data_IF_981933571463
#
_entry.id   IF_981933571463
#
_cell.length_a   1.000
_cell.length_b   1.000
_cell.length_c   1.000
_cell.angle_alpha   90.00
_cell.angle_beta   90.00
_cell.angle_gamma   90.00
#
_symmetry.space_group_name_H-M   'P 1'
#
loop_
_entity.id
_entity.type
_entity.pdbx_description
1 polymer ?
#
# COMPACT_ATOMS: atom_id res chain seq x y z
N UNK A 1 -9.91 15.34 24.83
CA UNK A 1 -8.78 15.27 24.58
C UNK A 1 -8.07 16.70 24.42
N UNK A 2 -7.37 17.75 25.19
CA UNK A 2 -6.86 18.54 24.68
C UNK A 2 -6.19 18.16 23.75
N UNK A 3 -5.90 18.73 21.95
CA UNK A 3 -4.84 17.95 21.13
C UNK A 3 -3.45 19.24 21.25
N UNK A 4 -3.39 20.09 21.89
CA UNK A 4 -2.35 20.59 22.44
C UNK A 4 -0.82 19.88 23.42
N UNK A 5 -1.59 19.12 23.87
CA UNK A 5 -1.14 18.03 25.21
C UNK A 5 -0.19 17.07 24.71
N UNK A 6 -0.28 17.22 23.20
CA UNK A 6 0.78 15.78 22.39
C UNK A 6 2.16 16.66 21.91
N UNK A 7 2.10 17.77 21.79
CA UNK A 7 3.04 18.60 21.28
C UNK A 7 4.78 18.84 22.55
N UNK A 8 4.34 17.95 23.46
CA UNK A 8 5.51 18.34 24.64
C UNK A 8 6.68 16.90 24.62
N UNK A 9 6.31 15.68 23.98
CA UNK A 9 7.50 14.33 23.94
C UNK A 9 8.10 15.27 22.49
N UNK A 10 9.09 15.23 22.77
CA UNK A 10 10.56 15.17 21.92
C UNK A 10 10.32 14.04 20.53
N UNK A 11 9.25 14.52 19.82
CA UNK A 11 9.69 13.68 18.52
C UNK A 11 10.50 13.91 17.75
N UNK A 12 11.67 12.99 17.68
CA UNK A 12 12.72 13.13 16.99
C UNK A 12 12.62 13.12 15.44
N UNK A 13 11.41 12.97 15.42
CA UNK A 13 11.12 12.74 13.55
C UNK A 13 11.35 14.36 12.62
N UNK A 14 11.87 14.43 11.75
CA UNK A 14 12.02 15.97 10.87
C UNK A 14 10.60 16.08 10.71
N UNK A 15 10.65 17.49 10.45
CA UNK A 15 9.83 17.95 9.92
C UNK A 15 9.33 17.48 8.25
N UNK A 16 10.13 17.41 7.45
CA UNK A 16 10.22 17.17 6.04
C UNK A 16 11.91 16.54 5.91
N UNK A 17 11.38 15.39 5.31
CA UNK A 17 12.20 14.20 4.97
C UNK A 17 12.51 14.78 2.96
N UNK A 18 13.72 14.63 2.41
CA UNK A 18 13.64 14.36 1.22
C UNK A 18 14.43 13.33 0.80
N UNK A 19 13.78 12.61 -0.07
CA UNK A 19 13.90 11.16 -0.92
C UNK A 19 15.29 11.00 -1.70
N UNK A 20 15.66 12.18 -2.12
CA UNK A 20 16.34 12.72 -3.43
C UNK A 20 15.74 12.14 -4.43
N UNK A 21 16.22 12.62 -5.93
CA UNK A 21 15.66 12.38 -7.54
C UNK A 21 16.12 10.71 -7.60
N UNK A 22 15.23 10.21 -8.24
CA UNK A 22 15.05 8.97 -8.83
C UNK A 22 14.90 8.39 -10.31
N UNK A 23 15.30 7.53 -11.12
CA UNK A 23 14.74 7.55 -12.86
C UNK A 23 13.61 6.20 -12.92
N UNK A 24 13.55 5.44 -11.52
CA UNK A 24 12.44 4.40 -11.05
C UNK A 24 11.47 4.47 -11.18
N UNK A 25 10.67 5.57 -11.51
CA UNK A 25 9.56 6.30 -11.20
C UNK A 25 8.75 7.09 -10.23
N UNK A 26 7.47 6.97 -9.60
CA UNK A 26 7.42 7.83 -8.69
C UNK A 26 7.23 6.77 -7.17
N UNK A 27 7.03 7.68 -6.00
CA UNK A 27 7.20 6.96 -4.93
C UNK A 27 5.63 6.31 -4.78
N UNK A 28 5.33 5.15 -4.53
CA UNK A 28 3.90 4.59 -4.32
C UNK A 28 3.48 4.19 -2.76
N UNK A 29 4.45 4.47 -1.85
CA UNK A 29 4.46 4.46 -0.46
C UNK A 29 6.13 4.55 0.42
N UNK A 30 5.88 4.93 1.85
CA UNK A 30 6.16 4.96 2.67
C UNK A 30 6.65 3.55 3.52
N UNK A 31 7.92 3.62 4.67
CA UNK A 31 7.60 2.46 5.86
C UNK A 31 8.81 3.30 6.27
N UNK A 32 8.45 3.54 7.81
CA UNK A 32 9.52 3.79 8.41
C UNK A 32 10.23 3.08 9.71
N UNK A 33 11.20 2.58 10.38
CA UNK A 33 11.40 2.47 11.24
C UNK A 33 12.17 2.92 12.14
N UNK A 34 11.01 3.73 13.07
CA UNK A 34 11.33 4.21 14.35
C UNK A 34 12.29 4.22 14.78
N UNK A 35 12.76 3.04 15.58
CA UNK A 35 13.84 2.69 16.47
C UNK A 35 14.94 2.26 15.59
N UNK A 36 15.08 2.35 13.91
CA UNK A 36 16.48 2.24 13.41
C UNK A 36 16.76 3.48 12.77
N UNK A 37 15.57 4.05 13.08
CA UNK A 37 16.03 5.75 12.22
C UNK A 37 16.31 5.87 10.65
N UNK A 38 15.62 4.96 10.27
CA UNK A 38 15.21 4.56 8.56
C UNK A 38 14.26 5.04 8.01
N UNK A 39 13.94 5.40 6.74
CA UNK A 39 12.71 4.94 6.02
C UNK A 39 13.01 4.30 4.37
N UNK A 40 12.10 3.68 4.60
CA UNK A 40 12.25 2.88 3.17
C UNK A 40 11.12 3.75 2.32
N UNK A 41 11.54 3.66 0.86
CA UNK A 41 10.60 4.13 -0.20
C UNK A 41 10.10 3.21 -1.06
N UNK A 42 8.73 2.89 -1.83
CA UNK A 42 8.72 1.95 -3.08
C UNK A 42 8.89 2.98 -4.22
N UNK A 43 9.67 2.97 -4.67
CA UNK A 43 9.61 3.24 -6.14
C UNK A 43 8.98 2.38 -7.02
N UNK A 44 8.57 2.43 -8.24
CA UNK A 44 8.20 1.67 -9.03
C UNK A 44 9.17 0.61 -9.40
N UNK A 45 10.55 0.31 -9.59
CA UNK A 45 11.28 -0.49 -9.92
C UNK A 45 12.34 -0.69 -8.83
N UNK A 46 12.57 0.36 -7.59
CA UNK A 46 13.72 -0.03 -6.75
C UNK A 46 12.72 0.10 -5.19
N UNK A 47 13.32 -0.90 -4.04
CA UNK A 47 12.93 -0.07 -3.00
C UNK A 47 14.30 0.26 -2.21
N UNK A 48 14.15 1.88 -1.85
CA UNK A 48 14.90 2.61 -1.36
C UNK A 48 15.29 2.60 0.09
N UNK A 49 16.46 3.01 0.89
CA UNK A 49 16.56 2.95 2.42
C UNK A 49 17.19 3.99 2.69
N UNK A 50 16.89 5.14 3.24
CA UNK A 50 17.70 6.37 3.91
C UNK A 50 17.27 6.77 5.52
N UNK A 51 18.57 7.05 5.89
CA UNK A 51 18.30 8.10 7.14
C UNK A 51 17.16 8.91 6.88
N UNK A 52 17.45 9.17 8.83
CA UNK A 52 16.30 10.51 8.88
C UNK A 52 16.60 12.04 8.46
N UNK A 53 17.76 12.08 7.76
CA UNK A 53 18.13 13.05 7.03
C UNK A 53 18.08 12.86 5.75
N UNK A 54 17.75 12.09 5.34
CA UNK A 54 17.77 11.69 3.66
C UNK A 54 18.90 11.47 3.28
N UNK A 55 19.53 10.72 3.28
CA UNK A 55 21.19 10.46 2.85
C UNK A 55 20.79 8.76 2.14
N UNK A 56 21.15 8.21 1.44
CA UNK A 56 21.03 6.95 1.66
C UNK A 56 21.31 6.08 1.82
N UNK A 57 20.98 5.05 2.27
CA UNK A 57 21.74 3.99 2.94
C UNK A 57 22.34 2.80 2.75
N UNK A 58 21.09 2.36 1.67
CA UNK A 58 21.01 0.85 0.37
C UNK A 58 19.63 1.12 -0.33
N UNK A 59 19.90 0.34 -1.61
CA UNK A 59 18.31 0.23 -2.19
C UNK A 59 18.61 -1.49 -2.34
N UNK A 60 17.74 -1.68 -2.59
CA UNK A 60 16.98 -3.01 -3.99
C UNK A 60 16.35 -2.91 -4.98
N UNK A 61 17.40 -3.11 -6.09
CA UNK A 61 17.20 -2.91 -7.47
C UNK A 61 16.78 -4.10 -8.04
N UNK A 62 16.93 -3.95 -9.69
CA UNK A 62 16.33 -5.29 -10.59
C UNK A 62 14.83 -5.68 -10.21
N UNK A 63 13.82 -4.90 -10.18
CA UNK A 63 12.70 -5.05 -9.86
C UNK A 63 11.91 -4.60 -10.81
N UNK A 64 11.66 -5.92 -11.70
CA UNK A 64 11.22 -5.39 -13.28
C UNK A 64 9.30 -5.48 -12.89
N UNK A 65 9.01 -5.97 -11.77
CA UNK A 65 7.63 -5.46 -11.52
C UNK A 65 7.18 -4.03 -11.47
N UNK A 66 5.90 -3.99 -11.15
CA UNK A 66 5.66 -2.85 -10.28
C UNK A 66 5.57 -3.10 -8.83
N UNK A 67 6.21 -2.44 -8.37
CA UNK A 67 6.37 -2.20 -6.50
C UNK A 67 5.33 -1.46 -6.12
N UNK A 68 4.32 -2.01 -5.68
CA UNK A 68 3.34 -0.65 -4.59
C UNK A 68 3.96 -0.30 -3.62
N UNK A 69 2.66 -0.02 -2.98
CA UNK A 69 2.72 0.61 -1.07
C UNK A 69 3.51 -0.30 -0.54
N UNK A 70 4.33 0.19 0.82
CA UNK A 70 5.11 -0.79 1.16
C UNK A 70 4.70 -0.45 3.34
N UNK A 71 5.00 -1.57 4.00
CA UNK A 71 4.48 -1.23 5.16
C UNK A 71 5.52 -2.23 6.21
N UNK A 72 6.45 -1.50 7.23
CA UNK A 72 7.24 -2.02 8.38
C UNK A 72 6.54 -2.86 8.98
N UNK A 73 7.17 -4.37 9.18
CA UNK A 73 7.17 -5.04 10.54
C UNK A 73 8.27 -4.93 11.16
N UNK A 74 8.31 -4.24 12.30
CA UNK A 74 9.30 -4.10 13.70
C UNK A 74 9.71 -5.14 14.53
N UNK A 75 8.96 -6.25 14.66
CA UNK A 75 8.94 -7.67 14.86
C UNK A 75 10.15 -8.72 14.53
N UNK A 76 9.70 -8.43 12.90
CA UNK A 76 11.00 -9.04 12.04
C UNK A 76 11.81 -8.49 11.52
N UNK A 77 11.95 -7.36 11.59
CA UNK A 77 12.37 -6.62 11.00
C UNK A 77 12.25 -6.24 9.19
N UNK A 78 11.60 -6.48 8.65
CA UNK A 78 10.96 -6.68 7.61
C UNK A 78 10.24 -5.28 6.93
N UNK A 79 10.44 -5.33 5.59
CA UNK A 79 9.10 -4.16 4.66
C UNK A 79 9.05 -5.69 3.93
N UNK A 80 7.25 -4.93 4.12
CA UNK A 80 6.39 -5.80 3.15
C UNK A 80 6.00 -4.74 2.11
N UNK A 81 6.10 -5.40 0.72
CA UNK A 81 5.06 -4.57 -0.12
C UNK A 81 4.11 -5.52 -1.53
N UNK A 82 3.55 -4.69 -2.10
CA UNK A 82 2.73 -5.27 -3.13
C UNK A 82 3.68 -5.50 -4.29
N UNK A 83 3.94 -6.65 -5.48
CA UNK A 83 4.30 -6.37 -6.73
C UNK A 83 3.80 -7.34 -7.82
N UNK A 84 3.25 -6.63 -8.78
CA UNK A 84 2.72 -6.95 -9.35
C UNK A 84 3.61 -6.83 -11.15
N UNK A 85 3.83 -8.14 -11.42
CA UNK A 85 3.96 -8.64 -12.56
C UNK A 85 2.79 -8.83 -13.57
N UNK A 86 2.62 -7.95 -14.61
CA UNK A 86 1.81 -8.09 -16.07
C UNK A 86 1.91 -7.46 -16.84
N UNK A 87 0.93 -7.48 -17.58
CA UNK A 87 0.87 -7.28 -19.32
C UNK A 87 0.06 -6.13 -19.37
N UNK A 88 -0.54 -5.34 -18.57
CA UNK A 88 -1.55 -4.21 -19.09
C UNK A 88 -0.29 -3.30 -19.52
N UNK A 89 -1.43 -1.66 -19.46
CA UNK A 89 -0.47 -0.53 -19.63
C UNK A 89 0.30 0.16 -19.18
N UNK A 90 0.06 -0.45 -18.10
CA UNK A 90 1.77 -0.30 -16.38
C UNK A 90 2.80 -1.54 -16.82
N UNK A 91 2.67 -2.45 -16.74
CA UNK A 91 3.34 -3.56 -17.09
C UNK A 91 4.41 -2.77 -18.58
N UNK A 92 3.64 -2.37 -19.23
CA UNK A 92 4.26 -2.19 -20.33
C UNK A 92 4.86 -1.36 -20.43
N UNK A 93 4.56 -0.35 -19.39
CA UNK A 93 5.44 0.84 -19.49
C UNK A 93 6.68 0.80 -18.83
N UNK A 94 6.61 -0.30 -17.69
CA UNK A 94 7.93 -0.56 -16.93
C UNK A 94 8.65 -0.93 -17.85
N UNK A 95 8.26 -2.25 -18.90
CA UNK A 95 8.90 -2.87 -19.82
C UNK A 95 9.93 -1.52 -20.83
N UNK A 96 8.93 -0.66 -21.15
CA UNK A 96 9.72 0.60 -21.74
C UNK A 96 10.65 0.95 -21.44
N UNK A 97 10.51 1.34 -19.85
CA UNK A 97 11.04 2.51 -19.09
C UNK A 97 12.65 1.60 -18.93
N UNK A 98 12.35 0.34 -18.40
CA UNK A 98 13.70 -0.78 -17.79
C UNK A 98 14.54 -1.67 -18.99
N UNK A 99 13.30 -1.74 -20.12
CA UNK A 99 14.36 -2.09 -21.40
C UNK A 99 14.31 -3.88 -20.84
N UNK A 100 13.75 -4.23 -19.63
CA UNK A 100 13.66 -5.52 -19.37
C UNK A 100 12.15 -6.35 -19.50
N UNK A 101 12.19 -7.33 -20.09
CA UNK A 101 11.28 -8.34 -20.67
C UNK A 101 10.32 -8.67 -18.98
N UNK A 102 9.24 -8.83 -18.96
CA UNK A 102 8.52 -9.98 -18.02
C UNK A 102 8.18 -11.00 -18.71
N UNK A 103 7.98 -12.10 -17.67
CA UNK A 103 7.59 -13.21 -17.88
C UNK A 103 6.22 -13.83 -18.32
N UNK A 104 5.44 -14.30 -19.13
CA UNK A 104 4.66 -14.51 -19.69
C UNK A 104 3.15 -14.20 -19.13
N UNK A 105 3.54 -14.68 -17.85
CA UNK A 105 1.64 -15.02 -17.34
C UNK A 105 2.09 -13.69 -16.63
N UNK A 106 0.96 -13.30 -15.88
CA UNK A 106 0.25 -12.30 -14.74
C UNK A 106 0.85 -12.82 -13.73
N UNK A 107 1.44 -12.40 -12.28
CA UNK A 107 1.80 -12.56 -11.30
C UNK A 107 1.23 -11.72 -9.99
N UNK A 108 1.10 -11.68 -9.29
CA UNK A 108 0.92 -11.17 -7.99
C UNK A 108 1.48 -11.32 -6.78
N UNK A 109 2.70 -10.90 -5.97
CA UNK A 109 3.24 -11.31 -4.87
C UNK A 109 3.54 -10.28 -3.74
N UNK A 110 3.30 -10.70 -2.27
CA UNK A 110 3.62 -10.27 -1.64
C UNK A 110 5.04 -10.37 -1.49
N UNK A 111 5.91 -9.07 -1.40
CA UNK A 111 7.19 -9.21 -1.49
C UNK A 111 7.75 -8.85 0.00
N UNK A 112 8.55 -9.45 0.89
CA UNK A 112 9.51 -9.26 2.06
C UNK A 112 10.98 -8.87 1.66
N UNK A 113 11.18 -7.89 2.34
CA UNK A 113 13.06 -7.28 2.71
C UNK A 113 12.88 -7.42 3.97
N UNK A 114 14.37 -8.27 3.94
CA UNK A 114 14.99 -7.94 4.79
C UNK A 114 15.77 -6.77 5.49
N UNK A 115 15.34 -5.84 6.34
CA UNK A 115 15.70 -4.65 6.47
C UNK A 115 17.49 -4.50 7.14
N UNK A 116 17.79 -5.29 7.79
CA UNK A 116 18.95 -5.33 7.98
C UNK A 116 19.90 -5.89 7.05
N UNK A 117 19.33 -6.54 5.93
CA UNK A 117 20.29 -6.98 4.84
C UNK A 117 20.85 -5.96 4.07
N UNK A 118 19.77 -5.00 3.99
CA UNK A 118 19.65 -3.45 3.09
C UNK A 118 20.87 -2.84 3.19
N UNK A 119 22.40 -3.01 2.92
CA UNK A 119 23.33 -2.25 3.95
C UNK A 119 24.40 -1.57 2.64
N UNK A 120 24.05 -1.70 1.48
CA UNK A 120 24.57 -1.02 0.45
C UNK A 120 23.85 -0.24 -0.73
N UNK A 121 23.79 0.02 -1.62
CA UNK A 121 23.32 0.61 -2.66
C UNK A 121 23.17 -0.32 -4.13
N UNK A 122 22.07 -0.51 -4.53
CA UNK A 122 22.02 -0.95 -5.95
C UNK A 122 22.42 -2.90 -5.69
N UNK A 123 21.65 -3.30 -4.27
CA UNK A 123 21.38 -4.27 -4.20
C UNK A 123 20.50 -5.22 -5.41
N UNK A 124 20.57 -6.41 -6.27
CA UNK A 124 20.12 -7.28 -6.90
C UNK A 124 18.37 -7.79 -5.83
N UNK A 125 17.60 -7.96 -6.38
CA UNK A 125 16.28 -8.54 -5.63
C UNK A 125 16.19 -10.06 -6.02
N UNK A 126 17.02 -10.39 -7.24
CA UNK A 126 17.16 -11.90 -7.36
C UNK A 126 18.42 -12.43 -7.62
N UNK A 127 19.57 -11.81 -6.31
CA UNK A 127 20.64 -12.50 -6.35
C UNK A 127 20.17 -13.50 -5.02
N UNK A 128 20.81 -15.12 -5.02
CA UNK A 128 20.40 -15.74 -3.92
C UNK A 128 22.56 -16.06 -3.98
N UNK A 129 22.74 -15.68 -2.15
CA UNK A 129 23.68 -16.18 -1.86
C UNK A 129 23.94 -17.74 -1.54
N UNK A 130 25.13 -17.88 -0.86
CA UNK A 130 25.91 -19.36 -0.93
C UNK A 130 24.65 -20.16 -0.01
N UNK A 131 24.23 -19.32 0.74
CA UNK A 131 22.90 -20.15 1.87
C UNK A 131 21.66 -20.23 1.23
N UNK A 132 21.40 -19.63 0.35
CA UNK A 132 19.87 -19.60 -0.55
C UNK A 132 19.47 -18.58 -0.04
N UNK A 133 19.95 -17.49 0.65
CA UNK A 133 19.37 -16.30 1.28
C UNK A 133 19.67 -15.18 0.13
N UNK A 134 18.05 -14.44 0.04
CA UNK A 134 18.03 -13.13 -0.53
C UNK A 134 17.32 -12.10 0.16
N UNK A 135 17.90 -10.89 -0.54
CA UNK A 135 17.16 -9.72 -0.13
C UNK A 135 16.00 -9.36 0.24
N UNK A 136 15.46 -9.93 -1.17
CA UNK A 136 13.76 -10.56 -1.35
C UNK A 136 13.22 -11.77 -1.14
N UNK A 137 12.16 -11.70 -0.98
CA UNK A 137 11.35 -13.31 -1.00
C UNK A 137 9.67 -12.57 -1.76
N UNK A 138 9.36 -13.20 -2.20
CA UNK A 138 7.95 -12.99 -2.50
C UNK A 138 7.19 -14.41 -2.29
N UNK A 139 5.93 -13.83 -1.60
CA UNK A 139 4.77 -14.94 -1.63
C UNK A 139 3.64 -14.77 -3.02
N UNK A 140 3.64 -16.01 -3.74
CA UNK A 140 2.50 -16.08 -4.73
C UNK A 140 1.12 -15.81 -4.09
N UNK A 141 0.63 -14.76 -4.72
CA UNK A 141 -1.45 -14.69 -4.06
C UNK A 141 -1.84 -15.14 -5.20
N UNK A 142 -2.55 -16.43 -4.82
CA UNK A 142 -3.31 -17.43 -5.90
C UNK A 142 -4.74 -16.38 -6.17
N UNK A 143 -5.45 -15.59 -4.94
CA UNK A 143 -6.62 -15.11 -4.91
C UNK A 143 -6.64 -13.89 -5.89
N UNK A 144 -5.84 -13.15 -5.47
CA UNK A 144 -5.31 -11.84 -6.66
C UNK A 144 -5.23 -12.40 -8.32
N UNK A 145 -4.80 -13.47 -9.02
CA UNK A 145 -4.26 -13.86 -9.65
C UNK A 145 -5.77 -14.08 -10.15
N UNK A 146 -6.51 -15.21 -9.47
CA UNK A 146 -7.76 -15.60 -9.71
C UNK A 146 -8.61 -14.67 -10.41
N UNK A 147 -8.79 -14.21 -9.31
CA UNK A 147 -9.95 -12.40 -9.40
C UNK A 147 -9.22 -11.64 -10.81
N UNK A 148 -7.83 -11.59 -10.92
CA UNK A 148 -7.09 -10.87 -12.40
C UNK A 148 -8.26 -11.11 -13.54
N UNK A 149 -7.95 -12.53 -13.47
CA UNK A 149 -7.96 -13.40 -15.10
C UNK A 149 -9.50 -13.99 -14.74
N UNK A 150 -10.32 -14.13 -13.82
CA UNK A 150 -11.82 -14.01 -14.34
C UNK A 150 -12.72 -13.46 -14.30
N UNK A 151 -13.55 -13.62 -15.27
CA UNK A 151 -15.11 -12.54 -15.38
C UNK A 151 -15.66 -12.27 -14.40
N UNK A 152 -16.61 -11.12 -13.87
CA UNK A 152 -17.03 -11.54 -12.63
C UNK A 152 -18.26 -12.02 -13.21
N UNK A 153 -19.25 -12.74 -12.23
CA UNK A 153 -19.94 -13.77 -12.33
C UNK A 153 -21.17 -13.35 -12.44
N UNK A 154 -21.38 -11.83 -11.91
CA UNK A 154 -22.71 -11.33 -11.90
C UNK A 154 -22.89 -9.74 -12.59
N UNK A 155 -21.82 -9.39 -13.35
CA UNK A 155 -21.96 -8.54 -14.49
C UNK A 155 -21.35 -9.02 -16.35
N UNK A 156 -20.62 -10.35 -16.22
CA UNK A 156 -19.87 -10.54 -17.39
C UNK A 156 -18.53 -10.10 -17.56
N UNK A 157 -18.43 -8.87 -16.90
CA UNK A 157 -17.43 -7.79 -17.07
C UNK A 157 -15.99 -8.57 -16.65
N UNK A 158 -14.79 -8.37 -17.23
CA UNK A 158 -13.26 -8.59 -17.23
C UNK A 158 -12.89 -8.68 -15.90
N UNK A 159 -12.13 -8.93 -15.17
CA UNK A 159 -11.51 -9.00 -13.51
C UNK A 159 -12.33 -8.86 -12.99
N UNK A 160 -12.84 -9.73 -11.89
CA UNK A 160 -13.57 -10.22 -10.84
C UNK A 160 -13.48 -9.00 -10.08
N UNK A 161 -14.57 -8.16 -9.35
CA UNK A 161 -14.61 -7.29 -8.20
C UNK A 161 -14.16 -5.73 -8.98
N UNK A 162 -13.51 -6.09 -10.16
CA UNK A 162 -13.05 -4.81 -10.99
C UNK A 162 -11.52 -4.77 -10.31
N UNK A 163 -10.51 -5.65 -10.41
CA UNK A 163 -9.31 -5.90 -10.14
C UNK A 163 -8.18 -6.07 -11.30
N UNK A 164 -7.75 -4.52 -10.74
CA UNK A 164 -6.37 -4.21 -11.62
C UNK A 164 -5.64 -4.70 -11.01
N UNK A 165 -5.28 -5.36 -10.30
CA UNK A 165 -3.98 -6.05 -9.35
C UNK A 165 -4.39 -5.70 -8.19
N UNK A 166 -3.27 -5.08 -7.49
CA UNK A 166 -2.63 -5.39 -6.27
C UNK A 166 -1.71 -3.74 -5.75
N UNK A 167 -2.47 -2.94 -4.55
CA UNK A 167 -0.98 -1.60 -4.65
C UNK A 167 -1.22 -1.28 -2.74
N UNK A 168 -1.95 -1.11 -2.31
CA UNK A 168 -2.34 -0.77 -0.63
C UNK A 168 -1.32 -2.44 -0.30
N UNK A 169 -0.48 -1.98 1.15
CA UNK A 169 -0.41 -2.74 2.17
C UNK A 169 -0.25 -2.04 3.75
N UNK A 170 -0.54 -3.56 4.21
CA UNK A 170 0.03 -2.57 6.18
C UNK A 170 -0.03 -3.81 6.65
N UNK A 171 0.51 -3.52 7.86
CA UNK A 171 0.69 -4.32 9.00
C UNK A 171 0.13 -4.10 10.23
N UNK A 172 -0.91 -4.52 10.73
CA UNK A 172 -1.75 -4.27 11.88
C UNK A 172 -2.60 -5.44 12.50
N UNK A 173 -3.96 -4.95 13.26
CA UNK A 173 -4.46 -5.59 13.66
C UNK A 173 -5.41 -6.61 12.86
N UNK A 174 -6.06 -7.40 12.96
CA UNK A 174 -7.56 -7.96 12.57
C UNK A 174 -8.51 -6.90 12.67
N UNK A 175 -9.32 -6.65 11.74
CA UNK A 175 -10.50 -6.00 12.23
C UNK A 175 -11.57 -6.71 13.29
N UNK A 176 -11.85 -5.64 14.58
CA UNK A 176 -12.92 -5.94 15.69
C UNK A 176 -11.70 -6.34 16.77
N UNK A 177 -10.24 -6.69 16.80
CA UNK A 177 -9.24 -7.31 17.83
C UNK A 177 -9.21 -6.11 18.36
N UNK A 178 -8.43 -6.39 19.63
CA UNK A 178 -7.67 -5.43 20.31
C UNK A 178 -5.99 -5.14 19.35
N UNK A 179 -6.04 -3.75 20.11
CA UNK A 179 -4.90 -2.62 19.46
C UNK A 179 -3.59 -3.52 19.30
N UNK A 180 -3.13 -4.54 20.47
CA UNK A 180 -2.14 -5.32 20.83
C UNK A 180 -2.22 -6.61 20.85
N UNK A 181 -3.51 -6.96 20.08
CA UNK A 181 -3.47 -8.54 18.99
C UNK A 181 -2.15 -8.58 17.96
N UNK A 182 -1.93 -10.01 17.91
CA UNK A 182 -1.16 -10.22 16.36
C UNK A 182 -1.73 -9.69 15.09
N UNK A 183 -0.55 -8.98 14.65
CA UNK A 183 -0.62 -8.24 13.56
C UNK A 183 -0.68 -8.82 12.38
N UNK A 184 -1.49 -9.00 11.49
CA UNK A 184 -1.37 -9.07 9.85
C UNK A 184 -0.97 -8.56 9.08
N UNK A 185 -0.47 -8.55 7.84
CA UNK A 185 -0.22 -7.84 6.55
C UNK A 185 -1.92 -7.77 5.50
N UNK A 186 -2.30 -6.82 5.41
CA UNK A 186 -3.37 -6.75 4.52
C UNK A 186 -2.70 -6.11 3.28
N UNK A 187 -3.37 -6.76 2.05
CA UNK A 187 -3.01 -6.61 0.87
C UNK A 187 -4.35 -6.03 0.02
N UNK A 188 -4.55 -4.73 -0.56
CA UNK A 188 -5.51 -4.73 -0.99
C UNK A 188 -5.40 -4.47 -2.92
N UNK A 189 -6.62 -4.68 -3.23
CA UNK A 189 -6.89 -4.94 -4.29
C UNK A 189 -6.68 -3.21 -4.98
N UNK A 190 -5.65 -3.02 -6.26
CA UNK A 190 -5.98 -2.48 -7.47
C UNK A 190 -7.18 -2.49 -7.94
N UNK A 191 -8.42 -1.44 -8.72
CA UNK A 191 -9.61 -1.29 -8.83
C UNK A 191 -9.68 -0.31 -9.87
N UNK A 192 -9.71 -1.24 -11.34
CA UNK A 192 -10.27 -0.28 -12.37
C UNK A 192 -11.65 0.48 -12.68
N UNK A 193 -11.31 2.18 -12.95
CA UNK A 193 -12.47 3.26 -12.46
C UNK A 193 -13.43 2.98 -13.62
N UNK A 194 -13.86 1.75 -14.23
CA UNK A 194 -15.11 2.02 -15.23
C UNK A 194 -16.09 2.90 -14.64
N UNK A 195 -16.37 3.80 -15.22
CA UNK A 195 -17.58 4.34 -14.82
C UNK A 195 -19.08 3.63 -14.96
N UNK A 196 -19.14 2.61 -16.02
CA UNK A 196 -20.08 2.18 -16.42
C UNK A 196 -20.27 0.96 -15.70
N UNK A 197 -19.52 0.31 -14.84
CA UNK A 197 -19.63 -0.58 -14.03
C UNK A 197 -20.11 -0.13 -12.74
N UNK A 198 -20.54 -1.39 -12.10
CA UNK A 198 -21.79 -0.96 -10.18
C UNK A 198 -21.50 -2.17 -9.47
N UNK A 199 -20.27 -3.23 -10.44
CA UNK A 199 -19.54 -4.43 -8.90
C UNK A 199 -18.28 -3.86 -8.84
N UNK A 200 -17.88 -2.44 -9.25
CA UNK A 200 -16.33 -2.29 -8.86
C UNK A 200 -16.24 -0.82 -8.02
N UNK A 201 -17.50 -0.67 -7.07
CA UNK A 201 -17.58 0.42 -6.00
C UNK A 201 -17.10 0.16 -4.42
N UNK A 202 -16.53 -1.54 -4.45
CA UNK A 202 -15.99 -1.42 -3.36
C UNK A 202 -14.17 -1.98 -3.52
N UNK A 203 -14.06 -1.82 -2.16
CA UNK A 203 -12.08 -1.68 -2.02
C UNK A 203 -12.33 -3.48 -1.94
N UNK A 204 -11.23 -3.83 -2.20
CA UNK A 204 -11.16 -5.24 -1.47
C UNK A 204 -9.67 -5.69 -0.99
N UNK A 205 -9.85 -6.13 0.48
CA UNK A 205 -8.70 -6.10 1.53
C UNK A 205 -8.53 -7.73 1.69
N UNK A 206 -7.03 -8.10 1.62
CA UNK A 206 -6.84 -9.66 1.83
C UNK A 206 -5.94 -9.65 3.04
N UNK A 207 -6.39 -10.45 3.80
CA UNK A 207 -5.46 -10.99 5.47
C UNK A 207 -4.43 -11.52 4.85
N UNK A 208 -3.27 -12.07 5.07
CA UNK A 208 -2.20 -12.53 5.68
C UNK A 208 -1.42 -13.10 6.68
N UNK A 209 -1.37 -14.31 7.28
CA UNK A 209 -0.41 -14.12 8.27
C UNK A 209 0.90 -14.03 7.84
N UNK A 210 1.67 -13.43 8.72
CA UNK A 210 3.18 -12.51 8.29
C UNK A 210 4.14 -14.22 8.16
N UNK A 211 3.69 -15.30 9.05
CA UNK A 211 4.39 -16.57 9.20
C UNK A 211 4.15 -17.36 7.89
N UNK A 212 3.13 -16.72 7.45
CA UNK A 212 2.79 -17.70 6.21
C UNK A 212 3.89 -16.89 4.95
N UNK A 213 4.26 -15.81 4.86
CA UNK A 213 5.38 -15.32 3.70
C UNK A 213 6.58 -15.96 4.44
N UNK A 214 7.01 -15.79 5.45
CA UNK A 214 7.94 -16.90 6.13
C UNK A 214 8.20 -18.01 5.38
N UNK A 215 7.28 -19.11 5.29
CA UNK A 215 6.94 -20.63 5.32
C UNK A 215 7.06 -20.96 4.02
N UNK A 216 6.42 -20.13 2.64
CA UNK A 216 5.74 -19.93 1.95
C UNK A 216 6.37 -19.03 0.73
N UNK A 217 7.17 -18.00 1.20
CA UNK A 217 8.09 -16.82 0.15
C UNK A 217 9.38 -17.34 0.00
N UNK A 218 9.60 -17.46 -1.34
CA UNK A 218 10.99 -17.97 -1.95
C UNK A 218 11.47 -16.49 -2.55
N UNK A 219 12.70 -16.96 -2.60
CA UNK A 219 13.90 -15.64 -3.86
C UNK A 219 12.73 -15.64 -4.93
N UNK A 220 12.69 -14.43 -5.60
CA UNK A 220 11.95 -14.50 -6.95
C UNK A 220 12.68 -14.40 -8.35
N UNK A 221 12.81 -15.41 -9.34
CA UNK A 221 13.57 -14.82 -10.34
C UNK A 221 11.74 -14.28 -11.50
N UNK A 222 12.10 -13.00 -11.64
CA UNK A 222 10.38 -12.30 -12.41
C UNK A 222 10.74 -12.87 -13.92
N UNK A 223 11.94 -13.14 -14.85
CA UNK A 223 12.08 -14.13 -15.89
C UNK A 223 11.29 -15.63 -15.90
N UNK A 224 11.22 -16.19 -14.46
CA UNK A 224 10.59 -17.69 -14.22
C UNK A 224 9.45 -17.22 -13.00
N UNK A 225 8.72 -16.63 -12.76
CA UNK A 225 8.21 -16.33 -11.21
C UNK A 225 7.65 -17.98 -10.76
N UNK A 226 7.54 -18.03 -9.61
CA UNK A 226 7.43 -19.46 -8.63
C UNK A 226 5.48 -18.81 -8.13
N UNK A 227 5.21 -19.94 -8.29
CA UNK A 227 3.92 -20.20 -7.51
C UNK A 227 3.71 -20.21 -6.14
N UNK A 228 4.67 -20.60 -5.33
CA UNK A 228 5.08 -20.67 -3.94
C UNK A 228 3.87 -19.61 -2.92
N UNK A 229 3.09 -20.21 -2.60
CA UNK A 229 2.12 -19.04 -2.10
C UNK A 229 0.95 -19.71 -1.08
N UNK A 230 0.17 -19.10 -0.56
CA UNK A 230 -0.74 -19.41 0.02
C UNK A 230 -2.10 -18.81 -0.85
N UNK A 231 -3.29 -18.95 -0.13
CA UNK A 231 -5.05 -18.47 -0.11
C UNK A 231 -4.94 -17.53 0.98
N UNK A 232 -5.60 -16.66 1.04
CA UNK A 232 -5.46 -14.91 2.22
C UNK A 232 -6.39 -15.84 3.21
N UNK A 233 -6.03 -15.60 4.54
CA UNK A 233 -7.11 -16.17 5.43
C UNK A 233 -8.45 -15.39 5.56
N UNK A 234 -8.86 -14.50 4.99
CA UNK A 234 -9.95 -13.56 5.03
C UNK A 234 -9.45 -12.25 3.78
N UNK A 235 -10.99 -12.04 3.29
CA UNK A 235 -11.26 -11.30 2.22
C UNK A 235 -12.31 -10.66 2.79
N UNK A 236 -12.18 -8.92 2.88
CA UNK A 236 -12.71 -7.72 3.25
C UNK A 236 -12.89 -6.98 2.51
N UNK A 237 -14.53 -6.48 2.55
CA UNK A 237 -15.08 -5.93 1.54
C UNK A 237 -15.03 -3.99 2.06
N UNK A 238 -14.86 -2.75 1.64
CA UNK A 238 -15.13 -1.34 1.94
C UNK A 238 -15.89 -0.79 0.99
N UNK A 239 -16.67 -0.58 0.92
CA UNK A 239 -17.58 0.07 0.35
C UNK A 239 -17.25 1.85 0.16
N UNK A 240 -16.33 2.21 -0.59
CA UNK A 240 -15.82 3.55 -1.28
C UNK A 240 -16.88 4.27 -1.71
N UNK A 241 -17.37 3.42 -2.97
CA UNK A 241 -17.86 3.80 -4.26
C UNK A 241 -16.70 3.69 -5.12
N UNK A 242 -16.74 4.80 -6.42
CA UNK A 242 -16.24 4.36 -7.55
C UNK A 242 -14.30 5.06 -6.95
N UNK A 243 -13.50 4.35 -7.23
CA UNK A 243 -11.98 4.81 -7.28
C UNK A 243 -11.36 4.79 -8.55
N UNK A 244 -10.42 5.67 -8.56
CA UNK A 244 -9.10 5.28 -9.23
C UNK A 244 -8.16 4.51 -9.30
N UNK A 245 -7.75 2.91 -9.61
CA UNK A 245 -6.57 2.15 -8.97
C UNK A 245 -6.76 1.89 -6.93
N UNK A 246 -8.24 1.71 -7.19
CA UNK A 246 -8.10 1.02 -5.67
C UNK A 246 -7.41 1.66 -5.05
N UNK A 247 -7.20 1.37 -3.48
CA UNK A 247 -6.48 1.41 -2.80
C UNK A 247 -4.86 1.53 -3.08
N UNK A 248 -4.52 2.91 -2.93
CA UNK A 248 -3.19 2.95 -3.06
C UNK A 248 -2.42 3.00 -1.79
N UNK A 249 -2.80 3.00 -0.40
CA UNK A 249 -2.01 3.06 0.50
C UNK A 249 -3.01 2.60 1.85
N UNK A 250 -2.64 1.93 2.09
CA UNK A 250 -3.70 1.50 3.94
C UNK A 250 -2.32 1.63 4.83
N UNK A 251 -2.95 2.14 5.71
CA UNK A 251 -1.89 2.54 6.92
C UNK A 251 -2.80 2.43 8.31
N UNK A 252 -2.80 1.70 9.19
CA UNK A 252 -2.89 1.49 10.53
C UNK A 252 -2.34 2.64 11.55
N UNK A 253 -3.87 3.13 12.44
CA UNK A 253 -3.24 4.23 13.19
C UNK A 253 -4.05 3.63 14.88
N UNK A 254 -3.15 3.66 15.52
CA UNK A 254 -3.35 2.59 16.66
C UNK A 254 -3.53 3.83 17.65
N UNK A 255 -3.56 5.15 17.61
CA UNK A 255 -4.38 6.09 18.39
C UNK A 255 -5.44 6.85 17.76
N UNK A 256 -6.28 6.55 16.42
CA UNK A 256 -7.43 6.54 16.14
C UNK A 256 -8.51 5.20 16.30
N UNK A 257 -7.09 4.02 15.99
CA UNK A 257 -7.41 2.68 16.02
C UNK A 257 -8.57 2.56 14.39
N UNK A 258 -7.90 3.11 13.30
CA UNK A 258 -8.79 2.97 12.26
C UNK A 258 -7.36 2.79 11.23
N UNK A 259 -8.12 2.34 9.87
CA UNK A 259 -6.99 2.16 8.84
C UNK A 259 -7.33 3.36 7.99
N UNK A 260 -6.32 3.94 7.75
CA UNK A 260 -6.47 5.05 6.44
C UNK A 260 -6.21 4.48 5.31
N UNK A 261 -7.24 4.63 4.16
CA UNK A 261 -7.29 4.12 3.24
C UNK A 261 -7.31 5.46 2.19
N UNK A 262 -6.16 5.05 1.85
CA UNK A 262 -5.75 6.56 0.62
C UNK A 262 -6.09 5.72 -0.54
N UNK A 263 -6.57 6.79 -1.84
CA UNK A 263 -7.09 5.92 -3.16
C UNK A 263 -7.21 7.30 -4.29
N UNK A 264 -6.83 7.20 -5.53
CA UNK A 264 -7.26 8.13 -6.42
C UNK A 264 -8.62 8.56 -6.79
N UNK A 265 -9.08 9.82 -6.63
CA UNK A 265 -10.59 9.72 -6.53
C UNK A 265 -10.81 9.41 -8.33
N UNK A 266 -12.19 8.36 -7.47
CA UNK A 266 -12.99 8.01 -8.92
C UNK A 266 -13.55 9.59 -9.84
N UNK A 267 -14.58 8.50 -10.58
CA UNK A 267 -15.52 9.69 -11.79
C UNK A 267 -16.75 9.76 -11.83
N UNK A 268 -17.52 8.51 -11.13
CA UNK A 268 -18.99 8.38 -11.01
C UNK A 268 -19.66 9.39 -10.30
N UNK A 269 -20.17 10.48 -11.26
CA UNK A 269 -21.05 10.85 -10.67
C UNK A 269 -21.97 11.15 -9.46
N UNK A 270 -22.44 9.97 -9.51
CA UNK A 270 -23.23 9.66 -8.04
C UNK A 270 -22.58 9.46 -6.92
N UNK A 271 -21.26 9.35 -6.49
CA UNK A 271 -20.33 9.73 -5.70
C UNK A 271 -19.64 11.11 -5.45
N UNK A 272 -19.36 11.25 -3.81
CA UNK A 272 -18.69 12.15 -3.84
C UNK A 272 -17.53 12.13 -4.20
N UNK A 273 -16.66 11.09 -3.66
CA UNK A 273 -14.91 10.48 -4.78
C UNK A 273 -14.15 11.39 -4.01
N UNK A 274 -14.02 10.95 -3.15
CA UNK A 274 -13.24 11.13 -1.22
C UNK A 274 -11.72 10.91 -2.23
N UNK A 275 -10.90 11.61 -1.17
CA UNK A 275 -9.09 10.90 -1.74
C UNK A 275 -8.70 10.32 -0.57
N UNK A 276 -8.98 10.07 0.30
CA UNK A 276 -9.08 9.44 1.60
C UNK A 276 -10.35 9.01 2.07
N UNK A 277 -10.11 7.49 2.66
CA UNK A 277 -11.44 7.04 3.68
C UNK A 277 -10.57 6.26 4.95
N UNK A 278 -11.69 6.27 6.15
CA UNK A 278 -11.30 5.59 7.22
C UNK A 278 -12.27 4.36 7.50
N UNK A 279 -11.27 3.78 7.91
CA UNK A 279 -11.85 2.15 8.25
C UNK A 279 -12.16 1.85 10.05
N UNK A 280 -12.92 1.94 10.37
CA UNK A 280 -12.87 1.33 12.24
C UNK A 280 -11.84 0.28 12.45
N UNK A 281 -11.35 -0.27 12.82
CA UNK A 281 -10.41 -1.12 13.19
C UNK A 281 -10.90 -1.70 14.26
N UNK A 282 -11.74 -1.14 15.48
CA UNK A 282 -12.40 -1.78 16.28
C UNK A 282 -13.91 -2.77 15.98
N UNK A 283 -14.18 -2.16 15.12
CA UNK A 283 -15.26 -3.23 14.20
C UNK A 283 -15.24 -4.28 13.66
N UNK A 284 -15.49 -5.41 13.98
CA UNK A 284 -15.58 -7.02 13.35
C UNK A 284 -16.26 -6.83 11.97
N UNK A 285 -15.96 -6.97 11.24
CA UNK A 285 -16.25 -7.69 9.96
C UNK A 285 -17.89 -7.97 10.22
N UNK A 286 -18.86 -8.04 8.94
CA UNK A 286 -20.37 -8.72 9.17
C UNK A 286 -20.56 -8.97 8.24
N UNK A 287 -21.34 -10.03 8.01
CA UNK A 287 -21.67 -10.16 6.42
C UNK A 287 -22.38 -9.86 6.05
N UNK A 288 -22.75 -9.18 4.73
CA UNK A 288 -23.57 -8.62 3.95
C UNK A 288 -23.78 -8.61 2.61
N UNK A 289 -24.97 -7.86 1.88
CA UNK A 289 -24.71 -8.03 0.39
C UNK A 289 -23.71 -7.34 -0.10
N UNK A 290 -23.24 -7.24 -1.41
CA UNK A 290 -22.01 -6.59 -2.11
C UNK A 290 -22.47 -5.90 -3.16
N UNK A 291 -22.95 -4.29 -2.48
CA UNK A 291 -23.55 -3.68 -3.78
C UNK A 291 -23.30 -3.44 -5.28
N UNK A 292 -24.14 -3.61 -5.92
CA UNK A 292 -24.25 -3.64 -7.09
C UNK A 292 -23.76 -5.28 -7.91
N UNK A 293 -24.23 -6.36 -7.37
CA UNK A 293 -23.22 -7.68 -7.25
C UNK A 293 -24.18 -8.78 -7.39
N UNK A 294 -25.68 -8.33 -7.31
CA UNK A 294 -26.85 -9.45 -7.64
C UNK A 294 -26.67 -10.12 -6.73
N UNK A 295 -26.49 -9.83 -5.45
CA UNK A 295 -27.11 -10.73 -3.99
C UNK A 295 -25.81 -10.94 -3.39
N UNK A 296 -24.62 -11.03 -4.31
CA UNK A 296 -23.70 -11.25 -3.63
C UNK A 296 -23.31 -11.26 -2.15
N UNK A 297 -22.67 -12.40 -1.44
CA UNK A 297 -22.53 -11.43 0.31
C UNK A 297 -21.09 -11.68 0.41
N UNK A 298 -20.56 -10.60 1.35
CA UNK A 298 -18.83 -10.76 2.28
C UNK A 298 -18.90 -10.29 2.97
N UNK A 299 -17.58 -10.11 3.57
CA UNK A 299 -17.37 -9.56 4.66
C UNK A 299 -16.91 -8.24 4.84
N UNK A 300 -18.24 -7.07 5.14
CA UNK A 300 -17.98 -6.24 5.30
C UNK A 300 -17.47 -5.68 6.40
N UNK A 301 -16.75 -4.10 5.90
CA UNK A 301 -15.96 -3.26 7.04
C UNK A 301 -16.84 -2.63 7.19
N UNK A 302 -16.79 -1.57 8.84
CA UNK A 302 -17.60 -0.40 8.79
C UNK A 302 -16.69 0.83 8.72
N UNK A 303 -16.53 2.08 8.24
CA UNK A 303 -16.47 3.23 8.00
C UNK A 303 -16.37 4.17 9.54
N UNK A 304 -15.37 4.29 9.68
CA UNK A 304 -14.76 5.27 10.92
C UNK A 304 -15.50 6.59 10.77
N UNK A 305 -15.96 7.16 12.60
CA UNK A 305 -16.81 8.70 12.04
C UNK A 305 -15.68 8.99 12.83
N UNK A 306 -14.79 9.87 13.05
CA UNK A 306 -13.82 10.92 13.91
C UNK A 306 -14.04 12.43 13.88
N UNK A 307 -15.23 12.75 13.31
CA UNK A 307 -15.39 13.47 13.54
C UNK A 307 -16.30 14.42 12.26
N UNK A 308 -17.35 15.05 12.41
CA UNK A 308 -18.36 16.00 11.07
C UNK A 308 -17.53 16.19 9.65
N UNK A 309 -16.39 15.78 9.76
CA UNK A 309 -15.64 16.04 8.46
C UNK A 309 -15.55 14.74 8.02
N UNK A 310 -15.71 13.62 8.88
CA UNK A 310 -15.79 12.32 7.77
C UNK A 310 -17.33 11.82 7.76
N UNK A 311 -17.56 11.84 6.12
CA UNK A 311 -18.59 11.40 6.00
C UNK A 311 -18.91 9.74 6.17
N UNK A 312 -20.55 9.26 6.26
CA UNK A 312 -21.06 8.20 6.49
C UNK A 312 -20.04 6.80 6.17
N UNK A 313 -19.47 7.19 4.94
CA UNK A 313 -18.98 6.48 4.21
C UNK A 313 -17.28 6.30 4.52
N UNK A 314 -17.22 7.23 5.27
CA UNK A 314 -15.70 7.22 6.14
C UNK A 314 -14.71 7.84 5.35
N UNK A 315 -15.22 8.68 4.21
CA UNK A 315 -15.12 9.53 3.23
C UNK A 315 -14.45 11.32 3.89
N UNK A 316 -13.04 11.36 3.44
CA UNK A 316 -12.31 12.67 3.99
C UNK A 316 -11.93 13.27 2.74
N UNK A 317 -11.86 14.97 2.54
CA UNK A 317 -11.41 15.47 1.71
C UNK A 317 -9.61 15.64 2.79
N UNK A 318 -8.82 14.85 2.26
CA UNK A 318 -7.66 15.24 2.41
C UNK A 318 -6.79 14.29 1.22
N UNK A 319 -6.28 15.51 0.76
CA UNK A 319 -5.56 15.16 -0.71
C UNK A 319 -3.81 14.36 -0.88
N UNK A 320 -3.92 13.88 0.56
CA UNK A 320 -2.64 12.96 0.71
C UNK A 320 -2.49 11.58 0.93
N UNK A 321 -1.69 11.00 0.69
CA UNK A 321 -1.35 9.42 1.60
C UNK A 321 -1.50 8.51 0.02
N UNK A 322 -1.06 8.38 -1.07
CA UNK A 322 -2.10 8.01 -2.30
C UNK A 322 -0.17 7.40 -3.01
N UNK A 323 0.19 7.94 -2.42
CA UNK A 323 2.11 7.72 -2.54
C UNK A 323 3.08 7.69 -1.14
N UNK A 324 2.11 7.59 -0.34
CA UNK A 324 2.68 6.73 1.10
C UNK A 324 1.92 7.42 2.61
N UNK A 325 1.73 7.20 3.56
CA UNK A 325 1.29 7.63 4.46
C UNK A 325 1.56 6.36 5.81
N UNK A 326 2.44 6.88 6.77
CA UNK A 326 2.83 6.40 7.87
C UNK A 326 2.15 7.43 9.60
N UNK A 327 1.61 6.25 10.53
CA UNK A 327 0.81 6.75 11.49
C UNK A 327 2.00 6.41 12.80
N UNK A 328 2.57 7.10 13.32
CA UNK A 328 2.96 7.25 14.94
C UNK A 328 2.37 6.82 16.01
N UNK A 329 1.03 6.67 16.00
CA UNK A 329 0.42 6.23 16.75
C UNK A 329 0.12 6.91 17.98
N UNK A 330 0.25 8.02 17.63
CA UNK A 330 0.43 9.62 18.85
C UNK A 330 -0.52 10.42 18.06
N UNK A 331 -1.10 10.68 17.62
CA UNK A 331 -1.71 11.99 16.42
C UNK A 331 -0.89 12.59 15.30
N UNK A 332 0.44 11.87 14.99
CA UNK A 332 1.12 12.60 14.30
C UNK A 332 1.37 11.74 12.93
N UNK A 333 1.25 12.06 11.97
CA UNK A 333 1.71 11.46 10.72
C UNK A 333 2.75 11.82 9.36
N UNK A 334 3.16 11.09 9.10
CA UNK A 334 4.15 11.66 7.93
C UNK A 334 3.78 10.72 6.18
N UNK A 335 3.29 12.45 5.33
CA UNK A 335 2.51 11.39 4.31
C UNK A 335 3.88 12.28 3.72
N UNK A 336 3.91 11.24 2.06
CA UNK A 336 4.52 11.49 1.02
C UNK A 336 4.28 12.63 0.25
N UNK A 337 4.63 13.51 -0.39
CA UNK A 337 4.67 14.59 -1.35
C UNK A 337 5.57 14.10 -2.67
N UNK A 338 4.69 13.76 -3.94
CA UNK A 338 5.07 13.45 -4.88
C UNK A 338 5.95 14.71 -5.51
N UNK A 339 7.01 14.40 -6.01
CA UNK A 339 8.06 15.74 -6.66
C UNK A 339 8.45 14.79 -7.89
N UNK A 340 8.53 15.59 -9.01
CA UNK A 340 9.51 15.06 -9.94
C UNK A 340 9.85 16.27 -11.38
N UNK A 341 10.96 16.15 -11.84
CA UNK A 341 11.73 16.97 -12.98
C UNK A 341 12.45 16.02 -13.68
N UNK A 342 12.53 16.77 -14.95
CA UNK A 342 13.34 16.37 -16.12
C UNK A 342 14.84 17.18 -15.91
N UNK A 343 15.41 16.24 -16.00
CA UNK A 343 17.14 16.68 -15.67
C UNK A 343 17.34 16.97 -16.99
N UNK A 344 19.00 17.50 -16.94
CA UNK A 344 19.29 18.22 -18.06
C UNK A 344 19.51 17.55 -18.96
N UNK A 345 19.91 15.89 -19.33
CA UNK A 345 20.15 14.61 -19.99
C UNK A 345 18.55 14.30 -20.72
N UNK A 346 17.73 15.03 -20.24
CA UNK A 346 15.94 14.65 -20.64
C UNK A 346 15.17 13.33 -20.04
N UNK A 347 15.85 13.20 -18.76
CA UNK A 347 15.60 11.91 -18.08
C UNK A 347 14.82 12.56 -17.28
N UNK A 348 13.54 11.98 -16.78
CA UNK A 348 12.52 11.94 -15.99
C UNK A 348 12.95 11.71 -14.65
N UNK A 349 13.09 12.08 -13.42
CA UNK A 349 13.15 11.93 -12.24
C UNK A 349 12.05 12.25 -11.90
N UNK A 350 12.32 11.13 -10.10
CA UNK A 350 10.84 11.53 -9.10
C UNK A 350 11.61 11.19 -7.95
N UNK A 351 11.02 12.20 -6.99
CA UNK A 351 11.38 11.76 -5.50
C UNK A 351 9.64 11.89 -4.53
N UNK A 352 10.21 12.05 -3.50
CA UNK A 352 9.39 12.85 -2.89
C UNK A 352 9.49 13.67 -1.20
N UNK A 353 9.06 14.34 -1.00
CA UNK A 353 9.60 14.64 0.15
C UNK A 353 8.39 14.43 1.29
N UNK A 354 8.56 13.73 2.39
CA UNK A 354 7.80 13.06 3.52
C UNK A 354 8.04 14.20 4.57
N UNK A 355 6.56 15.08 4.77
CA UNK A 355 5.79 15.83 5.90
C UNK A 355 5.53 15.51 6.33
N UNK A 356 5.65 15.80 8.19
CA UNK A 356 4.72 15.81 9.17
C UNK A 356 3.82 16.48 9.73
N UNK A 357 2.60 15.64 9.41
CA UNK A 357 1.32 16.26 10.40
C UNK A 357 0.89 15.70 11.45
N UNK A 358 0.07 16.45 11.68
CA UNK A 358 -1.13 16.16 13.72
C UNK A 358 -2.13 16.18 12.65
N UNK A 359 -2.88 15.16 13.67
CA UNK A 359 -4.42 14.82 13.54
C UNK A 359 -5.02 16.12 14.19
N UNK A 360 -5.97 16.52 13.24
CA UNK A 360 -6.29 18.33 13.55
C UNK A 360 -8.10 17.74 13.60
N UNK A 361 -8.89 18.12 14.37
CA UNK A 361 -10.55 17.53 14.09
C UNK A 361 -11.53 18.89 14.43
N UNK A 362 -10.48 19.86 14.13
CA UNK A 362 -11.29 21.41 14.68
C UNK A 362 -11.62 22.04 13.96
N UNK A 363 -10.97 22.22 12.87
CA UNK A 363 -11.52 23.14 11.40
C UNK A 363 -12.01 22.77 9.87
N UNK A 364 -12.58 20.84 10.37
CA UNK A 364 -13.16 20.50 9.08
C UNK A 364 -11.93 19.98 8.28
N UNK A 365 -10.70 19.89 8.73
CA UNK A 365 -9.81 19.43 8.10
C UNK A 365 -8.91 18.19 8.98
N UNK A 366 -8.92 17.37 8.56
CA UNK A 366 -8.40 15.55 9.38
C UNK A 366 -7.24 15.79 9.60
N UNK A 367 -6.02 16.70 8.98
CA UNK A 367 -4.43 16.86 9.31
C UNK A 367 -4.45 18.19 9.00
N UNK A 368 -3.15 18.51 10.11
CA UNK A 368 -2.95 20.04 9.79
C UNK A 368 -1.28 19.46 9.95
N UNK A 369 -0.66 20.21 8.81
CA UNK A 369 1.10 20.53 8.56
C UNK A 369 1.50 20.88 9.80
N UNK A 370 2.93 20.30 10.65
CA UNK A 370 3.54 20.38 11.83
C UNK A 370 4.65 21.35 11.68
#
# INVERSE_FOLDING_TARGET
MDPNTYMDKKNPFPRRIHSGYWPEGHVQGIAIDEAGGYIYYSFTTILLKTDLAGNPVGSVCNIVGHLGCITFDPDRRRVYGSLELKHDAIGKGIVSRTGKELAEEDAFYCVSFDCDAITSMNMDAEVVDANGKSVMTALYLPDVVKDYAEDDEASGAPHRYGCSGIDGTAYGPVFGMPADSSKKIMICYGVYSDVNREDNDHQVILQYDPAMIEKWGRPLSQAAPHHSGCLCEARYFFYTGNTRYGVQNLEYDSFTRTYLTAVYTGKKEKFTNYPLFLIDACKAPFEGELKGRGGERGLLLTAAQLSDSVSELGGCWFGLGQTGVYAFGNGLYAFSQHLNRTEENGVRTFASDVVLYRLDLTDGQLFAEV
#
